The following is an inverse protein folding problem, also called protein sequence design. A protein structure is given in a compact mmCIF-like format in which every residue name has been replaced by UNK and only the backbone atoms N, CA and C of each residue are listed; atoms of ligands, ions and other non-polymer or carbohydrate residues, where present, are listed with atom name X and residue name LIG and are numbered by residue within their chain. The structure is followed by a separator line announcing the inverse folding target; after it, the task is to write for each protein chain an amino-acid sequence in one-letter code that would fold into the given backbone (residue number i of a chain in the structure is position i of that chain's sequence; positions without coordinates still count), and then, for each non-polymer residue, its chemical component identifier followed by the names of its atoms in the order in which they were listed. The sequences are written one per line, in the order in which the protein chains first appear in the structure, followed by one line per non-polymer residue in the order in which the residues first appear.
data_IF_613460117501
#
_entry.id   IF_613460117501
#
_cell.length_a   1.000
_cell.length_b   1.000
_cell.length_c   1.000
_cell.angle_alpha   90.00
_cell.angle_beta   90.00
_cell.angle_gamma   90.00
#
_symmetry.space_group_name_H-M   'P 1'
#
loop_
_entity.id
_entity.type
_entity.pdbx_description
1 polymer ?
#
# COMPACT_ATOMS: atom_id res chain seq x y z
N UNK A 1 -35.63 5.14 3.85
CA UNK A 1 -35.65 4.93 2.76
C UNK A 1 -35.95 3.39 1.84
N UNK A 2 -36.76 2.69 1.45
CA UNK A 2 -36.77 1.41 0.94
C UNK A 2 -36.12 1.37 0.02
N UNK A 3 -35.06 0.43 -0.54
CA UNK A 3 -34.26 0.12 -1.47
C UNK A 3 -35.24 -1.23 -2.39
N UNK A 4 -36.27 -0.49 -3.33
CA UNK A 4 -37.01 -1.58 -4.20
C UNK A 4 -35.84 -2.77 -5.23
N UNK A 5 -35.04 -2.72 -5.04
CA UNK A 5 -34.29 -3.45 -5.80
C UNK A 5 -33.06 -4.78 -4.47
N UNK A 6 -32.91 -3.83 -3.39
CA UNK A 6 -32.04 -5.06 -2.52
C UNK A 6 -32.82 -6.39 -2.57
N UNK A 7 -31.65 -7.42 -2.91
CA UNK A 7 -32.14 -8.97 -3.08
C UNK A 7 -31.32 -9.37 -1.56
N UNK A 8 -30.65 -8.53 -0.91
CA UNK A 8 -29.77 -9.46 0.08
C UNK A 8 -30.38 -9.45 1.52
N UNK A 9 -29.82 -9.73 1.91
CA UNK A 9 -30.27 -10.68 3.51
C UNK A 9 -30.94 -9.07 4.45
N UNK A 10 -32.24 -9.84 5.13
CA UNK A 10 -32.89 -8.93 5.78
C UNK A 10 -33.00 -9.47 7.07
N UNK A 11 -32.31 -9.05 8.15
CA UNK A 11 -32.34 -9.63 9.61
C UNK A 11 -33.50 -9.61 10.12
N UNK A 12 -34.40 -10.70 10.89
CA UNK A 12 -35.37 -11.06 11.84
C UNK A 12 -36.79 -10.80 10.48
N UNK A 13 -36.61 -10.72 9.58
CA UNK A 13 -37.15 -10.60 8.83
C UNK A 13 -38.18 -12.40 8.65
N UNK A 14 -37.80 -13.36 8.31
CA UNK A 14 -38.10 -14.52 8.85
C UNK A 14 -38.80 -15.12 10.29
N UNK A 15 -38.63 -14.28 11.42
CA UNK A 15 -39.48 -14.73 12.59
C UNK A 15 -40.64 -13.60 12.81
N UNK A 16 -40.98 -12.70 11.66
CA UNK A 16 -41.75 -11.58 11.45
C UNK A 16 -42.84 -12.07 10.63
N UNK A 17 -44.20 -12.11 10.81
CA UNK A 17 -45.10 -12.48 9.68
C UNK A 17 -46.48 -11.56 9.78
N UNK A 18 -47.08 -11.44 8.55
CA UNK A 18 -48.31 -10.91 8.63
C UNK A 18 -48.42 -9.42 7.73
N UNK A 19 -47.47 -9.05 7.77
CA UNK A 19 -47.10 -7.99 7.05
C UNK A 19 -46.14 -7.93 5.36
N UNK A 20 -47.00 -7.20 4.18
CA UNK A 20 -45.84 -7.09 2.83
C UNK A 20 -44.44 -7.19 3.32
N UNK A 21 -44.10 -7.53 2.52
CA UNK A 21 -42.05 -7.28 2.27
C UNK A 21 -41.88 -6.03 2.35
N UNK A 22 -42.57 -5.18 1.92
CA UNK A 22 -41.92 -3.56 2.00
C UNK A 22 -42.21 -2.96 3.19
N UNK A 23 -43.55 -3.31 4.36
CA UNK A 23 -43.90 -2.46 5.30
C UNK A 23 -43.17 -3.26 6.03
N UNK A 24 -42.89 -4.58 5.92
CA UNK A 24 -42.13 -5.14 7.00
C UNK A 24 -40.91 -5.39 7.34
N UNK A 25 -40.05 -5.28 5.82
CA UNK A 25 -38.40 -4.54 6.06
C UNK A 25 -38.35 -3.68 6.37
N UNK A 26 -39.19 -2.37 5.93
CA UNK A 26 -39.19 -0.89 6.82
C UNK A 26 -39.33 -0.70 7.63
N UNK A 27 -40.07 -1.34 8.89
CA UNK A 27 -40.16 -1.96 10.15
C UNK A 27 -39.29 -2.03 10.32
N UNK A 28 -38.21 -3.33 10.15
CA UNK A 28 -37.14 -3.97 10.51
C UNK A 28 -36.26 -2.92 10.24
N UNK A 29 -35.80 -2.34 9.78
CA UNK A 29 -34.61 -0.77 9.04
C UNK A 29 -34.61 0.06 10.17
N UNK A 30 -35.70 0.21 10.80
CA UNK A 30 -36.11 1.08 11.40
C UNK A 30 -35.98 0.78 13.15
N UNK A 31 -36.25 -0.29 13.34
CA UNK A 31 -36.20 -0.65 14.78
C UNK A 31 -34.95 -0.95 15.33
N UNK A 32 -34.97 -0.51 16.62
CA UNK A 32 -33.39 0.16 17.31
C UNK A 32 -32.80 -1.55 18.08
N UNK A 33 -33.88 -2.37 18.12
CA UNK A 33 -33.66 -3.92 18.78
C UNK A 33 -32.90 -4.68 17.87
N UNK A 34 -33.30 -4.31 16.54
CA UNK A 34 -32.59 -5.04 15.14
C UNK A 34 -30.92 -5.13 15.02
N UNK A 35 -30.22 -6.06 15.52
CA UNK A 35 -28.75 -5.80 14.98
C UNK A 35 -28.16 -5.81 14.04
N UNK A 36 -28.30 -4.65 13.62
CA UNK A 36 -27.42 -3.77 12.34
C UNK A 36 -26.62 -2.85 12.40
N UNK A 37 -25.88 -2.79 11.07
CA UNK A 37 -24.47 -2.64 10.84
C UNK A 37 -24.54 -0.86 11.45
N UNK A 38 -23.98 -0.11 12.28
CA UNK A 38 -23.85 1.14 12.53
C UNK A 38 -24.14 1.90 11.05
N UNK A 39 -23.06 1.51 9.97
CA UNK A 39 -22.90 1.92 8.95
C UNK A 39 -23.82 1.55 7.59
N UNK A 40 -24.70 2.21 6.59
CA UNK A 40 -25.66 1.49 5.59
C UNK A 40 -24.21 1.21 5.05
N UNK A 41 -24.66 -0.37 4.15
CA UNK A 41 -23.99 -0.86 3.20
C UNK A 41 -23.63 0.18 2.00
N UNK A 42 -24.49 0.91 1.76
CA UNK A 42 -24.40 2.33 1.20
C UNK A 42 -24.43 3.53 1.66
N UNK A 43 -23.92 3.74 2.93
CA UNK A 43 -23.21 4.85 3.66
C UNK A 43 -22.00 5.36 2.72
N UNK A 44 -21.97 7.15 2.89
CA UNK A 44 -21.35 7.35 2.09
C UNK A 44 -19.98 7.17 1.88
N UNK A 45 -19.62 6.80 0.75
CA UNK A 45 -18.01 6.66 0.67
C UNK A 45 -17.21 8.21 0.91
N UNK A 46 -17.37 7.70 2.26
CA UNK A 46 -16.16 8.46 3.02
C UNK A 46 -15.20 8.45 3.24
N UNK A 47 -13.94 9.03 2.34
CA UNK A 47 -13.03 8.60 1.27
C UNK A 47 -11.98 8.27 2.90
N UNK A 48 -12.49 8.54 3.85
CA UNK A 48 -11.27 8.40 5.32
C UNK A 48 -11.49 6.89 5.50
N UNK A 49 -12.69 6.17 5.61
CA UNK A 49 -12.92 4.97 6.27
C UNK A 49 -11.59 4.37 5.91
N UNK A 50 -10.98 4.21 4.73
CA UNK A 50 -9.66 3.36 4.66
C UNK A 50 -9.19 3.77 3.15
N UNK A 51 -8.07 5.41 3.55
CA UNK A 51 -7.64 5.93 2.44
C UNK A 51 -5.93 5.18 2.33
N UNK A 52 -6.36 4.33 2.16
CA UNK A 52 -4.29 3.71 1.74
C UNK A 52 -4.03 5.07 0.45
N UNK A 53 -3.09 5.77 1.37
CA UNK A 53 -2.29 6.34 0.29
C UNK A 53 -1.03 5.69 -0.27
N UNK A 54 -1.22 5.38 -1.77
CA UNK A 54 -0.56 4.59 -2.45
C UNK A 54 0.24 5.49 -3.49
N UNK A 55 1.60 5.40 -4.07
CA UNK A 55 2.23 5.16 -3.21
C UNK A 55 2.78 5.39 -1.94
N UNK A 56 3.13 5.15 -0.75
CA UNK A 56 3.46 5.77 0.42
C UNK A 56 4.51 6.91 0.43
N UNK A 57 3.99 7.67 1.32
CA UNK A 57 5.26 8.81 1.25
C UNK A 57 6.84 8.61 1.33
N UNK A 58 6.94 7.45 2.62
CA UNK A 58 8.34 7.03 2.13
C UNK A 58 8.84 6.68 0.94
N UNK A 59 8.27 6.00 -0.17
CA UNK A 59 8.20 5.63 -1.03
C UNK A 59 9.07 6.72 -2.49
N UNK A 60 8.19 7.47 -2.00
CA UNK A 60 8.07 8.88 -2.81
C UNK A 60 9.59 9.79 -2.57
N UNK A 61 9.67 9.70 -0.95
CA UNK A 61 11.04 10.49 -0.57
C UNK A 61 12.09 9.52 -0.79
N UNK A 62 12.09 8.57 -1.14
CA UNK A 62 12.97 7.74 -1.70
C UNK A 62 13.55 7.72 -3.31
N UNK A 63 12.16 8.11 -3.67
CA UNK A 63 12.20 8.06 -5.24
C UNK A 63 12.67 10.03 -5.67
N UNK A 64 12.35 10.93 -5.24
CA UNK A 64 13.17 11.52 -4.76
C UNK A 64 14.22 12.43 -4.53
N UNK A 65 14.77 11.49 -3.58
CA UNK A 65 16.34 11.66 -3.21
C UNK A 65 17.19 11.25 -3.99
N UNK A 66 16.81 10.60 -5.04
CA UNK A 66 17.78 10.33 -6.54
C UNK A 66 17.48 11.83 -7.30
N UNK A 67 17.04 12.55 -7.23
CA UNK A 67 16.92 14.13 -8.28
C UNK A 67 18.38 14.28 -8.09
N UNK A 68 18.71 14.42 -7.28
CA UNK A 68 20.55 15.05 -6.56
C UNK A 68 21.65 13.90 -7.13
N UNK A 69 21.32 12.70 -7.79
CA UNK A 69 22.36 11.65 -8.00
C UNK A 69 22.29 10.74 -9.51
N UNK A 70 21.00 11.03 -9.90
CA UNK A 70 20.23 9.83 -10.81
C UNK A 70 19.34 10.29 -11.69
N UNK A 71 19.14 9.97 -13.02
CA UNK A 71 18.41 10.42 -14.15
C UNK A 71 17.03 11.60 -13.76
N UNK A 72 16.81 12.38 -14.47
CA UNK A 72 15.44 12.72 -14.21
C UNK A 72 13.98 12.04 -14.69
N UNK A 73 14.49 10.96 -15.40
CA UNK A 73 13.65 10.23 -16.11
C UNK A 73 12.62 9.58 -15.12
N UNK A 74 12.98 9.07 -14.02
CA UNK A 74 12.75 8.06 -12.79
C UNK A 74 11.91 9.12 -11.74
N UNK A 75 11.55 10.24 -12.28
CA UNK A 75 10.99 11.37 -11.45
C UNK A 75 9.66 10.79 -10.53
N UNK A 76 8.94 11.47 -9.65
CA UNK A 76 7.67 10.89 -9.03
C UNK A 76 6.77 12.34 -9.55
N UNK A 77 5.60 12.15 -10.10
CA UNK A 77 5.01 10.95 -10.02
C UNK A 77 5.57 10.77 -12.00
N UNK A 78 5.74 9.27 -11.94
CA UNK A 78 6.25 8.63 -13.58
C UNK A 78 4.93 9.38 -14.72
N UNK A 79 5.09 9.38 -15.30
CA UNK A 79 4.11 9.75 -16.38
C UNK A 79 3.96 8.49 -16.80
N UNK A 80 2.56 8.10 -17.16
CA UNK A 80 1.15 6.89 -17.89
C UNK A 80 1.66 7.08 -19.11
N UNK A 81 1.89 6.19 -19.65
CA UNK A 81 2.10 6.03 -21.15
C UNK A 81 3.92 5.73 -21.59
N UNK A 82 4.83 6.01 -20.48
CA UNK A 82 6.09 5.76 -20.68
C UNK A 82 6.38 4.70 -20.89
N UNK A 83 6.94 4.13 -22.05
CA UNK A 83 7.32 2.93 -22.82
C UNK A 83 8.89 2.03 -22.32
N UNK A 84 9.47 3.08 -21.95
CA UNK A 84 11.03 2.79 -21.28
C UNK A 84 10.89 1.74 -20.17
N UNK A 85 12.32 1.29 -20.29
CA UNK A 85 12.40 0.48 -18.69
C UNK A 85 12.56 0.80 -17.17
N UNK A 86 11.62 0.48 -16.76
CA UNK A 86 11.76 0.71 -15.28
C UNK A 86 12.27 -0.28 -14.60
N UNK A 87 13.05 -0.20 -13.87
CA UNK A 87 13.66 -1.08 -13.24
C UNK A 87 12.39 -2.04 -11.83
N UNK A 88 12.06 -3.49 -12.09
CA UNK A 88 11.53 -3.97 -10.94
C UNK A 88 9.91 -4.28 -11.06
N UNK A 89 9.52 -2.90 -12.04
CA UNK A 89 8.00 -2.84 -12.60
C UNK A 89 6.91 -4.34 -12.78
N UNK A 90 7.99 -5.29 -13.85
CA UNK A 90 7.32 -6.30 -14.00
C UNK A 90 7.32 -7.27 -12.80
N UNK A 91 7.06 -7.43 -11.93
CA UNK A 91 6.90 -7.95 -10.63
C UNK A 91 5.74 -7.21 -9.85
N UNK A 92 5.09 -5.87 -10.20
CA UNK A 92 4.55 -5.41 -9.23
C UNK A 92 3.13 -5.42 -10.68
N UNK A 93 1.64 -5.64 -10.05
CA UNK A 93 0.44 -5.90 -10.72
C UNK A 93 -0.91 -5.28 -9.52
N UNK A 94 -1.70 -5.18 -10.47
CA UNK A 94 -2.46 -4.57 -9.17
C UNK A 94 -3.11 -3.62 -9.26
N UNK A 95 -2.16 -2.28 -9.19
CA UNK A 95 -1.87 -0.56 -9.17
C UNK A 95 -2.33 -0.07 -10.14
N UNK A 96 -2.25 1.36 -10.34
CA UNK A 96 -2.03 2.03 -11.04
C UNK A 96 -0.61 2.43 -11.54
N UNK A 97 -0.10 2.56 -12.85
CA UNK A 97 1.30 2.51 -13.51
C UNK A 97 2.08 3.18 -12.58
N UNK A 98 1.66 4.65 -12.43
CA UNK A 98 2.45 5.69 -11.29
C UNK A 98 2.81 5.21 -9.75
N UNK A 99 1.54 4.28 -9.69
CA UNK A 99 2.05 3.82 -8.33
C UNK A 99 2.94 3.15 -8.58
N UNK A 100 2.92 1.68 -9.76
CA UNK A 100 4.01 0.47 -9.62
C UNK A 100 4.78 0.86 -9.91
N UNK A 101 5.39 1.93 -10.74
CA UNK A 101 6.61 2.74 -11.00
C UNK A 101 7.08 2.90 -10.02
N UNK A 102 6.65 3.77 -8.82
CA UNK A 102 7.82 4.22 -8.21
C UNK A 102 7.68 3.76 -6.96
N UNK A 103 6.79 2.40 -6.20
CA UNK A 103 6.92 1.36 -5.75
C UNK A 103 7.96 0.67 -6.11
N UNK A 104 8.00 0.05 -7.53
CA UNK A 104 9.04 -0.47 -7.96
C UNK A 104 10.79 0.27 -8.07
N UNK A 105 10.59 1.82 -8.17
CA UNK A 105 11.83 1.92 -8.33
C UNK A 105 12.49 2.18 -6.57
N UNK A 106 11.49 2.42 -5.81
CA UNK A 106 11.56 2.51 -4.26
C UNK A 106 12.49 1.74 -3.93
N UNK A 107 12.18 0.02 -4.58
CA UNK A 107 12.67 -0.94 -4.33
C UNK A 107 14.23 -1.25 -4.57
N UNK A 108 13.63 -1.15 -6.16
CA UNK A 108 15.77 -1.36 -6.45
C UNK A 108 16.75 -0.22 -5.85
N UNK A 109 15.82 0.86 -4.98
CA UNK A 109 16.95 1.50 -4.59
C UNK A 109 17.61 1.10 -3.32
N UNK A 110 16.25 0.80 -2.40
CA UNK A 110 17.03 -0.27 -1.04
C UNK A 110 17.83 -1.24 -0.95
N UNK A 111 17.93 -2.09 -2.35
CA UNK A 111 18.63 -3.23 -2.98
C UNK A 111 19.64 -2.42 -3.45
N UNK A 112 19.63 -1.85 -3.92
CA UNK A 112 21.05 -0.84 -4.77
C UNK A 112 21.91 -0.69 -3.11
N UNK A 113 21.34 0.30 -2.37
CA UNK A 113 21.91 0.31 -0.71
C UNK A 113 22.47 -0.62 0.00
N UNK A 114 21.85 -1.63 -0.24
CA UNK A 114 22.46 -2.97 0.56
C UNK A 114 23.19 -3.79 0.05
N UNK A 115 23.28 -3.62 -1.28
CA UNK A 115 24.34 -4.13 -2.28
C UNK A 115 25.82 -3.62 -1.67
N UNK A 116 25.89 -2.10 -1.74
CA UNK A 116 26.66 -1.45 -1.70
C UNK A 116 27.30 -1.38 -0.18
N UNK A 117 26.19 -1.04 0.85
CA UNK A 117 26.79 -1.41 2.43
C UNK A 117 27.49 -3.16 2.24
N UNK A 118 26.61 -3.93 1.60
CA UNK A 118 27.27 -5.25 1.94
C UNK A 118 28.56 -5.79 1.33
N UNK A 119 29.00 -4.54 0.09
CA UNK A 119 29.97 -4.63 -0.71
C UNK A 119 31.35 -3.59 0.56
N UNK A 120 30.64 -2.71 0.96
CA UNK A 120 31.63 -1.75 1.99
C UNK A 120 31.98 -2.95 2.61
N UNK A 121 31.52 -3.79 3.62
CA UNK A 121 31.24 -4.75 4.92
C UNK A 121 32.84 -6.03 4.17
N UNK A 122 32.66 -6.32 2.94
CA UNK A 122 33.41 -7.13 2.28
C UNK A 122 34.62 -6.40 2.37
N UNK A 123 34.87 -5.36 1.56
CA UNK A 123 36.20 -4.47 1.49
C UNK A 123 37.27 -4.29 2.57
N UNK A 124 36.18 -4.01 4.08
CA UNK A 124 36.46 -3.68 5.32
C UNK A 124 37.16 -5.36 5.97
N UNK A 125 36.63 -6.48 6.03
CA UNK A 125 36.59 -7.37 6.05
C UNK A 125 38.37 -8.07 5.21
N UNK A 126 38.36 -7.45 4.15
CA UNK A 126 39.36 -7.91 3.70
C UNK A 126 41.04 -7.02 4.07
N UNK A 127 40.48 -5.97 4.18
CA UNK A 127 41.85 -4.91 4.93
C UNK A 127 41.50 -5.30 6.16
N UNK A 128 41.27 -5.71 6.89
CA UNK A 128 41.76 -6.65 8.04
C UNK A 128 42.20 -7.51 8.26
N UNK A 129 41.72 -8.53 7.33
CA UNK A 129 42.79 -9.46 7.27
C UNK A 129 44.42 -9.65 6.26
N UNK A 130 44.32 -8.45 5.61
CA UNK A 130 45.25 -8.14 4.87
C UNK A 130 46.31 -7.37 5.95
N UNK A 131 46.30 -6.73 7.50
CA UNK A 131 46.45 -6.09 8.48
C UNK A 131 46.95 -4.74 7.48
N UNK A 132 46.22 -4.15 6.52
CA UNK A 132 46.43 -2.74 6.66
C UNK A 132 45.24 -2.00 7.15
N UNK A 133 44.40 -2.54 7.86
CA UNK A 133 43.58 -1.96 8.64
C UNK A 133 43.86 -2.07 10.01
N UNK A 134 43.41 -1.00 10.60
CA UNK A 134 43.48 -1.32 12.51
C UNK A 134 42.09 -1.03 12.77
N UNK A 135 41.51 -2.03 13.54
CA UNK A 135 40.27 -1.82 13.96
C UNK A 135 39.82 -0.92 14.60
N UNK A 136 39.14 0.19 14.76
CA UNK A 136 38.68 1.03 15.62
C UNK A 136 37.52 0.97 16.59
N UNK A 137 36.43 0.39 16.34
CA UNK A 137 35.51 -0.17 17.07
C UNK A 137 35.60 -1.96 17.47
N UNK A 138 34.67 -1.82 18.31
CA UNK A 138 34.84 -3.47 18.89
C UNK A 138 34.36 -4.32 18.39
N UNK A 139 33.18 -3.97 17.32
CA UNK A 139 32.56 -4.85 16.10
C UNK A 139 33.41 -4.85 14.99
N UNK A 140 34.49 -4.16 14.89
CA UNK A 140 35.60 -4.96 13.88
C UNK A 140 36.80 -5.95 14.07
N UNK A 141 36.43 -6.69 15.74
CA UNK A 141 37.25 -6.98 16.11
C UNK A 141 36.77 -8.48 16.71
N UNK A 142 35.56 -8.98 16.53
CA UNK A 142 34.37 -10.24 16.61
C UNK A 142 34.96 -10.85 15.34
#
# INVERSE_FOLDING_TARGET
MFVCRYTGYCPQYRYRMGNTYGSQTHKLLLDPTVNRSEKLVLSDRTVDDYQVFRPPQRDIDIVEGRFMSGDPIYQHPTIPGYEGFIPRINAKFGQRYSVQATEALSEFEKEQMKAREALNLLHRQGALQDGRYCPRDIEDRQ
#
